data_IF_980542405119
#
_entry.id   IF_980542405119
#
_cell.length_a   1.000
_cell.length_b   1.000
_cell.length_c   1.000
_cell.angle_alpha   90.00
_cell.angle_beta   90.00
_cell.angle_gamma   90.00
#
_symmetry.space_group_name_H-M   'P 1'
#
loop_
_entity.id
_entity.type
_entity.pdbx_description
1 polymer ?
#
# COMPACT_ATOMS: atom_id res chain seq x y z
N UNK A 1 -24.02 4.68 -12.74
CA UNK A 1 -24.46 3.71 -12.37
C UNK A 1 -23.88 3.31 -10.89
N UNK A 2 -23.97 2.42 -10.26
CA UNK A 2 -23.28 2.65 -9.43
C UNK A 2 -22.45 0.95 -9.28
N UNK A 3 -21.68 0.88 -8.13
CA UNK A 3 -20.86 -0.43 -8.27
C UNK A 3 -21.47 -1.67 -8.50
N UNK A 4 -22.66 -2.10 -7.52
CA UNK A 4 -23.53 -2.94 -7.55
C UNK A 4 -24.16 -3.11 -8.66
N UNK A 5 -24.79 -2.18 -9.50
CA UNK A 5 -25.00 -2.53 -10.27
C UNK A 5 -24.54 -3.15 -11.37
N UNK A 6 -23.61 -2.75 -11.52
CA UNK A 6 -22.44 -3.14 -12.77
C UNK A 6 -21.76 -4.66 -11.81
N UNK A 7 -21.91 -5.24 -10.79
CA UNK A 7 -20.97 -6.04 -10.72
C UNK A 7 -22.30 -7.19 -10.09
N UNK A 8 -23.66 -6.96 -9.56
CA UNK A 8 -24.64 -8.10 -9.44
C UNK A 8 -24.43 -9.50 -10.02
N UNK A 9 -24.35 -9.58 -11.08
CA UNK A 9 -24.25 -10.57 -11.89
C UNK A 9 -23.15 -11.79 -11.78
N UNK A 10 -22.27 -11.06 -11.07
CA UNK A 10 -20.78 -11.23 -10.68
C UNK A 10 -20.62 -11.75 -9.02
N UNK A 11 -21.29 -11.03 -7.80
CA UNK A 11 -21.57 -11.68 -6.80
C UNK A 11 -22.18 -12.86 -6.55
N UNK A 12 -21.14 -13.75 -5.69
CA UNK A 12 -21.46 -15.07 -5.29
C UNK A 12 -22.40 -14.57 -3.96
N UNK A 13 -23.53 -15.37 -3.90
CA UNK A 13 -24.24 -15.54 -2.64
C UNK A 13 -23.51 -16.24 -0.92
N UNK A 14 -22.28 -16.71 -1.77
CA UNK A 14 -21.42 -17.56 -0.46
C UNK A 14 -20.61 -16.71 0.47
N UNK A 15 -20.74 -16.49 1.36
CA UNK A 15 -19.74 -15.88 2.41
C UNK A 15 -18.33 -16.10 2.30
N UNK A 16 -18.47 -17.32 1.69
CA UNK A 16 -16.97 -17.65 2.10
C UNK A 16 -16.07 -17.14 0.57
N UNK A 17 -17.06 -16.60 0.11
CA UNK A 17 -16.57 -16.21 -1.96
C UNK A 17 -16.81 -14.75 -1.74
N UNK A 18 -17.50 -14.57 -0.35
CA UNK A 18 -17.84 -12.63 -0.49
C UNK A 18 -16.64 -12.14 -1.23
N UNK A 19 -17.18 -10.55 -1.80
CA UNK A 19 -15.88 -9.89 -2.48
C UNK A 19 -15.75 -8.75 -1.38
N UNK A 20 -14.31 -8.48 -0.98
CA UNK A 20 -14.29 -7.45 -0.05
C UNK A 20 -13.75 -6.18 -0.46
N UNK A 21 -14.47 -5.23 -0.13
CA UNK A 21 -14.32 -4.08 -0.98
C UNK A 21 -13.41 -3.23 -0.25
N UNK A 22 -12.49 -1.97 -0.60
CA UNK A 22 -11.79 -1.15 0.34
C UNK A 22 -12.30 0.15 -0.81
N UNK A 23 -12.82 1.10 0.39
CA UNK A 23 -13.64 2.54 -0.41
C UNK A 23 -12.44 3.70 0.10
N UNK A 24 -12.19 4.37 -0.69
CA UNK A 24 -11.03 5.53 -0.46
C UNK A 24 -12.92 6.75 -0.08
N UNK A 25 -12.15 7.48 0.77
CA UNK A 25 -13.27 8.34 1.94
C UNK A 25 -13.14 9.39 1.22
N UNK A 26 -13.98 10.02 0.75
CA UNK A 26 -14.22 11.97 0.77
C UNK A 26 -13.63 12.71 1.84
N UNK A 27 -13.70 13.68 2.31
CA UNK A 27 -13.56 14.90 2.97
C UNK A 27 -14.21 14.35 4.73
N UNK A 28 -15.21 13.60 4.29
CA UNK A 28 -16.76 13.45 5.29
C UNK A 28 -16.17 11.74 5.74
N UNK A 29 -15.03 11.75 6.60
CA UNK A 29 -15.26 10.29 7.13
C UNK A 29 -16.32 9.34 7.65
N UNK A 30 -17.36 10.22 8.42
CA UNK A 30 -18.28 9.90 9.37
C UNK A 30 -19.35 9.32 8.29
N UNK A 31 -19.35 10.21 6.88
CA UNK A 31 -20.81 9.87 6.34
C UNK A 31 -20.25 8.61 5.33
N UNK A 32 -18.92 8.41 5.33
CA UNK A 32 -18.35 7.15 4.31
C UNK A 32 -18.99 5.65 5.46
N UNK A 33 -18.57 5.75 7.16
CA UNK A 33 -18.73 5.10 7.68
C UNK A 33 -20.60 4.68 7.55
N UNK A 34 -21.00 6.00 7.69
CA UNK A 34 -22.69 5.13 7.55
C UNK A 34 -23.26 4.95 6.15
N UNK A 35 -22.31 5.15 4.95
CA UNK A 35 -22.68 4.41 3.76
C UNK A 35 -22.16 3.06 3.49
N UNK A 36 -20.89 2.55 4.37
CA UNK A 36 -20.83 1.73 4.43
C UNK A 36 -21.76 0.50 5.26
N UNK A 37 -21.99 1.05 6.28
CA UNK A 37 -23.21 0.38 7.25
C UNK A 37 -24.13 -0.18 6.19
N UNK A 38 -25.45 0.98 5.94
CA UNK A 38 -26.22 0.88 4.95
C UNK A 38 -25.93 -0.05 3.35
N UNK A 39 -24.52 -0.02 2.90
CA UNK A 39 -23.84 -1.13 1.80
C UNK A 39 -24.13 -2.38 2.55
N UNK A 40 -23.56 -2.17 3.30
CA UNK A 40 -23.17 -4.12 3.48
C UNK A 40 -24.00 -4.42 4.18
N UNK A 41 -25.48 -4.17 5.47
CA UNK A 41 -26.53 -4.53 5.70
C UNK A 41 -27.24 -4.75 4.25
N UNK A 42 -27.66 -3.81 3.50
CA UNK A 42 -27.91 -4.13 1.93
C UNK A 42 -27.67 -5.34 0.98
N UNK A 43 -26.46 -5.42 0.93
CA UNK A 43 -25.93 -6.36 0.06
C UNK A 43 -24.66 -7.50 0.80
N UNK A 44 -24.62 -7.68 2.25
CA UNK A 44 -24.43 -8.82 2.54
C UNK A 44 -24.89 -10.09 2.40
N UNK A 45 -24.45 -11.38 2.24
CA UNK A 45 -23.04 -11.59 2.69
C UNK A 45 -21.63 -11.49 1.59
N UNK A 46 -22.78 -11.27 -0.02
CA UNK A 46 -22.05 -11.93 -0.83
C UNK A 46 -20.75 -10.57 -1.35
N UNK A 47 -21.41 -9.38 -0.90
CA UNK A 47 -20.30 -8.43 -0.88
C UNK A 47 -20.00 -7.40 0.05
N UNK A 48 -19.20 -7.26 0.73
CA UNK A 48 -18.87 -6.31 2.01
C UNK A 48 -18.02 -5.56 2.03
N UNK A 49 -18.02 -4.11 2.54
CA UNK A 49 -17.01 -3.28 2.02
C UNK A 49 -16.22 -3.11 4.19
N UNK A 50 -15.86 -3.76 4.08
CA UNK A 50 -14.54 -4.39 4.84
C UNK A 50 -13.31 -3.24 5.39
N UNK A 51 -13.13 -2.54 4.28
CA UNK A 51 -11.83 -1.82 4.38
C UNK A 51 -12.30 -0.23 3.97
N UNK A 52 -11.77 0.88 4.77
CA UNK A 52 -11.93 2.25 4.12
C UNK A 52 -10.37 2.74 4.21
N UNK A 53 -10.07 4.02 3.42
CA UNK A 53 -9.11 4.42 3.10
C UNK A 53 -9.60 5.64 3.32
N UNK A 54 -8.75 6.14 4.63
CA UNK A 54 -9.40 7.58 5.16
C UNK A 54 -8.00 9.01 5.33
N UNK A 55 -7.73 9.75 4.74
CA UNK A 55 -7.47 11.31 5.17
C UNK A 55 -6.95 11.41 6.38
N UNK A 56 -5.75 11.03 6.76
CA UNK A 56 -5.59 11.95 8.44
C UNK A 56 -4.70 12.44 8.51
N UNK A 57 -4.24 13.91 9.24
CA UNK A 57 -4.02 14.91 9.48
C UNK A 57 -3.41 14.63 10.83
N UNK A 58 -3.55 14.33 11.89
CA UNK A 58 -3.48 14.48 13.03
C UNK A 58 -3.87 13.07 14.27
N UNK A 59 -3.43 12.55 14.99
CA UNK A 59 -3.54 11.56 16.26
C UNK A 59 -4.54 11.82 16.33
N UNK A 60 -5.13 12.51 16.83
CA UNK A 60 -7.00 13.16 17.53
C UNK A 60 -7.58 12.13 16.35
N UNK A 61 -8.00 12.66 14.84
CA UNK A 61 -8.63 12.61 14.06
C UNK A 61 -8.60 10.81 13.59
N UNK A 62 -7.30 10.60 13.92
CA UNK A 62 -7.54 9.22 13.85
C UNK A 62 -8.28 8.00 15.25
N UNK A 63 -7.92 8.69 16.07
CA UNK A 63 -8.64 7.82 17.54
C UNK A 63 -10.28 8.04 17.36
N UNK A 64 -10.74 9.69 16.89
CA UNK A 64 -12.15 9.67 17.25
C UNK A 64 -12.98 8.94 15.71
N UNK A 65 -11.95 9.05 14.59
CA UNK A 65 -12.99 8.00 13.62
C UNK A 65 -12.85 6.98 13.62
N UNK A 66 -12.16 6.41 14.36
CA UNK A 66 -11.48 4.70 14.65
C UNK A 66 -12.70 4.43 15.74
N UNK A 67 -13.03 5.02 16.56
CA UNK A 67 -13.81 4.92 17.55
C UNK A 67 -15.23 4.74 16.93
N UNK A 68 -15.33 5.09 15.69
CA UNK A 68 -17.04 5.08 14.72
C UNK A 68 -16.95 4.11 13.85
N UNK A 69 -15.61 3.71 13.55
CA UNK A 69 -15.73 2.48 12.52
C UNK A 69 -16.72 0.81 12.82
N UNK A 70 -17.19 0.72 11.81
CA UNK A 70 -18.68 -0.54 12.22
C UNK A 70 -17.44 -1.53 12.66
N UNK A 71 -17.78 -2.74 12.99
CA UNK A 71 -16.98 -3.75 13.94
C UNK A 71 -16.96 -4.71 12.10
N UNK A 72 -15.62 -5.28 12.29
CA UNK A 72 -15.22 -5.77 11.38
C UNK A 72 -14.68 -4.75 10.04
N UNK A 73 -14.67 -3.64 10.00
CA UNK A 73 -13.89 -2.74 9.25
C UNK A 73 -12.45 -2.24 9.99
N UNK A 74 -12.08 -1.76 8.99
CA UNK A 74 -10.72 -1.76 8.78
C UNK A 74 -9.91 -0.51 8.08
N UNK A 75 -9.84 0.63 9.03
CA UNK A 75 -9.06 1.65 8.01
C UNK A 75 -8.03 1.87 7.54
N UNK A 76 -7.14 2.17 6.80
CA UNK A 76 -6.14 2.55 6.34
C UNK A 76 -6.09 4.05 6.58
N UNK A 77 -4.87 4.42 7.29
CA UNK A 77 -5.09 6.16 7.47
C UNK A 77 -3.47 6.76 6.31
N UNK A 78 -3.84 7.60 5.52
CA UNK A 78 -3.33 8.10 3.94
C UNK A 78 -2.21 8.79 5.14
N UNK A 79 -1.31 8.76 5.31
CA UNK A 79 -0.39 9.64 6.15
C UNK A 79 0.67 9.96 5.14
N UNK A 80 1.04 11.50 5.12
CA UNK A 80 2.19 12.12 4.79
C UNK A 80 4.05 11.49 5.42
N UNK A 81 4.86 11.46 4.45
CA UNK A 81 5.83 11.36 5.69
C UNK A 81 6.77 12.66 5.58
N UNK A 82 5.73 13.88 6.59
CA UNK A 82 6.24 14.86 6.99
C UNK A 82 6.67 15.10 8.33
N UNK A 83 7.68 15.50 8.76
CA UNK A 83 7.28 16.00 10.28
C UNK A 83 6.31 15.96 11.24
N UNK A 84 6.25 14.99 12.77
CA UNK A 84 5.37 14.69 13.16
C UNK A 84 4.49 13.47 12.38
N UNK A 85 4.79 12.54 11.42
CA UNK A 85 4.31 11.69 11.10
C UNK A 85 4.33 10.59 11.74
N UNK A 86 5.55 10.90 12.64
CA UNK A 86 5.50 9.17 13.84
C UNK A 86 4.45 9.12 14.74
N UNK A 87 4.24 10.52 15.28
CA UNK A 87 2.73 10.63 16.18
C UNK A 87 1.29 9.37 15.72
N UNK A 88 1.19 10.31 14.55
CA UNK A 88 0.20 9.70 13.49
C UNK A 88 -0.04 8.61 13.38
N UNK A 89 1.07 7.50 12.96
CA UNK A 89 1.42 5.88 12.82
C UNK A 89 0.97 5.39 14.64
N UNK A 90 1.53 6.39 15.31
CA UNK A 90 1.36 5.30 17.22
C UNK A 90 0.22 5.70 17.12
N UNK A 91 -0.75 6.79 17.06
CA UNK A 91 -2.32 6.65 16.93
C UNK A 91 -3.13 5.80 16.32
N UNK A 92 -2.71 5.27 15.38
CA UNK A 92 -2.96 4.24 14.80
C UNK A 92 -3.02 3.01 14.91
N UNK A 93 -1.46 3.00 15.73
CA UNK A 93 -1.30 1.77 16.09
C UNK A 93 -2.29 1.16 17.39
N UNK A 94 -2.44 2.28 18.44
CA UNK A 94 -3.12 2.46 19.41
C UNK A 94 -4.73 1.89 18.62
N UNK A 95 -4.69 2.55 18.10
CA UNK A 95 -6.33 2.16 17.81
C UNK A 95 -6.84 1.05 17.31
N UNK A 96 -5.28 -0.09 16.61
CA UNK A 96 -5.45 -0.91 16.13
C UNK A 96 -5.95 -0.70 14.48
N UNK A 97 -5.60 0.63 14.02
CA UNK A 97 -5.59 0.69 12.22
C UNK A 97 -4.44 0.36 11.26
N UNK A 98 -4.50 0.48 9.80
CA UNK A 98 -3.26 0.28 8.97
C UNK A 98 -3.06 1.77 8.91
N UNK A 99 -1.90 1.71 8.41
CA UNK A 99 -1.09 3.51 7.62
C UNK A 99 -1.56 3.04 5.94
N UNK A 100 -1.30 3.89 5.43
CA UNK A 100 -1.36 4.15 3.72
C UNK A 100 -0.08 5.66 3.39
N UNK A 101 0.49 4.85 2.58
CA UNK A 101 1.20 6.26 2.31
C UNK A 101 1.18 6.46 0.52
N UNK A 102 1.20 7.63 0.09
CA UNK A 102 0.89 8.17 -0.74
C UNK A 102 2.60 7.99 -1.78
N UNK A 103 2.89 7.28 -2.57
CA UNK A 103 4.41 7.66 -3.57
C UNK A 103 4.66 7.74 -4.45
N UNK A 104 3.48 8.79 -5.02
CA UNK A 104 3.62 9.25 -6.17
C UNK A 104 2.38 10.47 -6.56
N UNK A 105 2.05 10.64 -7.83
CA UNK A 105 0.84 11.48 -8.17
C UNK A 105 1.60 12.01 -9.91
N UNK A 106 1.18 12.69 -10.50
CA UNK A 106 1.14 13.29 -11.80
C UNK A 106 2.09 14.48 -11.55
N UNK A 107 2.56 15.05 -10.74
CA UNK A 107 3.48 16.09 -10.81
C UNK A 107 4.65 15.10 -9.76
N UNK A 108 5.82 15.89 -9.88
CA UNK A 108 7.45 15.62 -9.66
C UNK A 108 7.34 15.52 -8.22
N UNK A 109 6.83 16.96 -7.92
CA UNK A 109 6.92 17.28 -5.95
C UNK A 109 6.00 16.54 -5.57
N UNK A 110 4.97 15.31 -6.47
CA UNK A 110 4.19 14.18 -5.74
C UNK A 110 5.02 12.90 -5.09
N UNK A 111 5.87 12.75 -5.20
CA UNK A 111 6.74 11.60 -5.53
C UNK A 111 8.02 12.15 -4.18
N UNK A 112 7.21 11.25 -2.91
CA UNK A 112 8.65 11.54 -1.83
C UNK A 112 9.67 10.97 -1.79
N UNK A 113 10.88 11.68 -1.25
CA UNK A 113 12.07 11.00 -2.03
C UNK A 113 12.24 9.05 -1.24
N UNK A 114 13.14 8.94 -1.65
CA UNK A 114 13.12 7.74 -0.84
C UNK A 114 13.62 7.39 0.26
N UNK A 115 14.29 8.14 1.16
CA UNK A 115 14.52 8.48 2.36
C UNK A 115 13.18 8.72 3.40
N UNK A 116 12.30 9.52 2.79
CA UNK A 116 11.20 9.63 3.47
C UNK A 116 10.02 8.50 3.51
N UNK A 117 10.52 7.52 2.70
CA UNK A 117 9.32 6.39 2.27
C UNK A 117 10.07 5.38 3.44
N UNK A 118 11.43 5.64 3.51
CA UNK A 118 12.36 4.71 4.18
C UNK A 118 11.75 4.66 5.78
N UNK A 119 12.01 6.02 5.81
CA UNK A 119 11.50 6.68 7.49
C UNK A 119 10.42 6.12 7.90
N UNK A 120 9.37 6.50 7.02
CA UNK A 120 8.02 6.03 6.93
C UNK A 120 6.82 4.11 7.63
N UNK A 121 8.27 3.43 6.46
CA UNK A 121 8.33 2.14 7.08
C UNK A 121 9.25 1.64 7.80
N UNK A 122 10.46 1.98 8.43
CA UNK A 122 10.63 2.08 9.76
C UNK A 122 9.84 2.10 10.69
N UNK A 123 9.33 3.90 10.90
CA UNK A 123 8.24 3.59 11.76
C UNK A 123 6.69 2.58 11.82
N UNK A 124 6.19 1.97 10.40
CA UNK A 124 5.44 1.59 10.43
C UNK A 124 5.70 0.09 11.15
N UNK A 125 7.00 -0.23 10.95
CA UNK A 125 7.81 -1.53 11.46
C UNK A 125 7.71 -1.30 12.99
N UNK A 126 8.23 -0.42 13.10
CA UNK A 126 8.54 -0.15 15.11
C UNK A 126 7.18 -0.28 15.42
N UNK A 127 5.91 0.15 15.13
CA UNK A 127 4.87 0.71 15.78
C UNK A 127 4.28 -0.61 15.38
N UNK A 128 4.11 -1.89 14.56
CA UNK A 128 3.66 -2.89 14.54
C UNK A 128 2.68 -2.47 13.60
N UNK A 129 2.67 -1.61 12.67
CA UNK A 129 1.55 -0.84 12.07
C UNK A 129 1.28 -1.60 10.79
N UNK A 130 0.64 -2.02 9.72
CA UNK A 130 0.52 -3.11 8.72
C UNK A 130 0.01 -1.25 7.74
N UNK A 131 0.78 -1.69 6.81
CA UNK A 131 0.41 -0.35 5.54
C UNK A 131 0.40 -0.43 4.08
N UNK A 132 -0.13 0.15 2.99
CA UNK A 132 -0.50 0.29 1.74
C UNK A 132 0.42 1.06 1.09
N UNK A 133 1.14 1.01 0.30
CA UNK A 133 1.62 2.32 -0.52
C UNK A 133 0.63 2.36 -1.95
N UNK A 134 0.53 3.52 -2.46
CA UNK A 134 -0.41 3.89 -3.45
C UNK A 134 -0.06 5.34 -4.17
N UNK A 135 -0.41 5.26 -5.69
CA UNK A 135 -0.02 6.16 -6.04
C UNK A 135 1.06 5.92 -6.37
N UNK A 136 1.60 6.21 -8.04
CA UNK A 136 2.54 6.41 -8.97
C UNK A 136 3.79 4.73 -9.11
N UNK A 137 3.11 3.34 -8.24
CA UNK A 137 3.81 2.18 -7.95
C UNK A 137 3.59 1.60 -9.84
N UNK A 138 3.77 1.90 -10.83
CA UNK A 138 3.40 1.33 -11.79
C UNK A 138 4.87 0.37 -12.32
N UNK A 139 5.57 0.15 -11.85
CA UNK A 139 6.56 -0.49 -12.58
C UNK A 139 7.32 -1.46 -10.99
N UNK A 140 7.86 -2.79 -11.59
CA UNK A 140 8.35 -3.59 -10.71
C UNK A 140 9.60 -2.57 -9.90
N UNK A 141 10.77 -2.14 -11.27
CA UNK A 141 11.88 -1.58 -10.39
C UNK A 141 12.10 -0.10 -10.71
N UNK A 142 12.49 0.35 -9.59
CA UNK A 142 12.47 2.04 -10.02
C UNK A 142 13.24 2.82 -11.27
N UNK A 143 12.52 3.90 -11.92
CA UNK A 143 12.70 4.01 -13.24
C UNK A 143 12.97 5.94 -13.15
N UNK A 144 13.28 5.76 -14.54
CA UNK A 144 12.95 7.32 -14.85
C UNK A 144 11.75 7.21 -16.06
N UNK A 145 10.43 7.94 -16.12
CA UNK A 145 9.78 7.42 -16.93
C UNK A 145 8.80 8.78 -16.86
N UNK A 146 8.02 9.04 -18.12
CA UNK A 146 6.79 9.74 -17.86
C UNK A 146 6.25 9.61 -16.75
N UNK A 147 5.14 10.87 -16.49
CA UNK A 147 4.97 10.85 -14.77
C UNK A 147 3.06 10.66 -15.36
N UNK A 148 2.70 10.91 -16.13
CA UNK A 148 1.61 10.52 -17.04
C UNK A 148 1.62 9.74 -18.67
N UNK A 149 -0.03 9.33 -19.00
CA UNK A 149 0.22 8.69 -20.17
C UNK A 149 -0.13 9.87 -21.44
N UNK A 150 0.15 11.32 -21.14
CA UNK A 150 -0.28 12.03 -21.72
C UNK A 150 0.61 12.21 -22.46
N UNK A 151 0.92 12.72 -23.80
CA UNK A 151 1.94 13.30 -24.68
C UNK A 151 2.44 14.48 -24.09
N UNK A 152 3.90 14.61 -24.32
CA UNK A 152 4.91 15.30 -23.60
C UNK A 152 4.88 15.06 -22.16
N UNK A 153 4.23 14.76 -21.28
CA UNK A 153 4.50 14.63 -20.21
C UNK A 153 5.88 14.35 -19.29
N UNK A 154 6.02 15.69 -18.42
CA UNK A 154 7.20 15.61 -17.25
C UNK A 154 7.65 14.20 -17.14
N UNK A 155 8.65 14.14 -17.02
CA UNK A 155 9.34 12.75 -16.67
C UNK A 155 10.03 12.95 -15.66
N UNK A 156 9.93 11.64 -15.04
CA UNK A 156 10.21 11.89 -13.04
C UNK A 156 10.91 10.48 -12.97
N UNK A 157 11.82 10.72 -11.76
CA UNK A 157 11.73 9.02 -10.76
C UNK A 157 10.82 8.81 -10.13
N UNK A 158 9.99 7.44 -10.83
CA UNK A 158 9.15 6.50 -10.22
C UNK A 158 9.72 5.33 -9.35
N UNK A 159 8.92 5.38 -8.04
CA UNK A 159 9.54 3.73 -7.21
C UNK A 159 9.34 2.90 -7.78
N UNK A 160 10.03 1.79 -7.71
CA UNK A 160 9.43 0.07 -8.18
C UNK A 160 8.77 -0.93 -6.61
N UNK A 161 7.73 -1.01 -7.16
CA UNK A 161 6.87 -1.92 -6.30
C UNK A 161 7.65 -2.68 -5.69
N UNK A 162 8.54 -3.54 -6.56
CA UNK A 162 9.86 -4.50 -6.26
C UNK A 162 10.72 -4.08 -5.03
N UNK A 163 11.27 -2.94 -5.59
CA UNK A 163 11.92 -2.24 -4.27
C UNK A 163 11.77 -2.30 -2.85
N UNK A 164 10.45 -1.44 -3.21
CA UNK A 164 9.12 -0.98 -2.09
C UNK A 164 9.38 -2.43 -1.03
N UNK A 165 8.90 -3.86 -1.63
CA UNK A 165 8.36 -4.72 -0.89
C UNK A 165 9.66 -5.53 -0.45
N UNK A 166 10.63 -5.39 -0.76
CA UNK A 166 11.73 -6.40 -0.62
C UNK A 166 12.68 -5.18 0.54
N UNK A 167 12.65 -3.79 0.11
CA UNK A 167 13.09 -2.50 1.13
C UNK A 167 12.68 -3.15 2.68
N UNK A 168 11.11 -2.86 2.50
CA UNK A 168 10.10 -3.22 3.49
C UNK A 168 10.68 -4.91 4.23
N UNK A 169 10.69 -5.74 3.54
CA UNK A 169 11.08 -7.33 4.10
C UNK A 169 12.81 -7.02 5.11
N UNK A 170 13.40 -6.66 4.29
CA UNK A 170 14.89 -5.95 5.33
C UNK A 170 14.69 -5.04 6.45
N UNK A 171 13.84 -4.25 6.38
CA UNK A 171 13.62 -3.26 7.08
C UNK A 171 13.11 -4.15 8.60
N UNK A 172 12.21 -4.91 7.98
CA UNK A 172 11.74 -5.97 9.38
C UNK A 172 12.99 -6.98 10.33
N UNK A 173 13.75 -7.05 9.13
CA UNK A 173 14.91 -7.59 9.42
C UNK A 173 16.09 -6.81 9.78
N UNK A 174 15.83 -5.07 10.74
CA UNK A 174 16.70 -4.18 10.87
C UNK A 174 17.59 -4.24 10.64
N UNK A 175 17.74 -4.39 9.04
CA UNK A 175 18.80 -3.55 8.05
C UNK A 175 18.64 -2.25 8.62
N UNK A 176 20.50 -1.15 8.64
CA UNK A 176 20.50 0.09 8.61
C UNK A 176 19.85 0.73 7.28
N UNK A 177 19.37 1.58 7.53
CA UNK A 177 18.83 2.85 6.83
C UNK A 177 18.90 2.84 5.56
N UNK A 178 21.08 3.48 5.81
CA UNK A 178 21.36 3.18 4.35
C UNK A 178 21.66 2.62 3.10
N UNK A 179 21.17 1.07 3.94
CA UNK A 179 20.93 -0.10 3.26
C UNK A 179 19.38 -0.07 2.46
N UNK A 180 18.82 0.18 3.30
CA UNK A 180 17.14 0.43 3.06
C UNK A 180 16.99 1.12 1.83
N UNK A 181 17.53 2.37 2.00
CA UNK A 181 17.86 3.35 0.78
C UNK A 181 18.61 3.18 -0.45
N UNK A 182 19.38 1.90 -0.53
CA UNK A 182 19.87 1.57 -1.85
C UNK A 182 18.81 0.85 -2.23
N UNK A 183 18.21 -0.26 -1.41
CA UNK A 183 17.37 -1.32 -2.12
C UNK A 183 15.77 -0.29 -2.74
N UNK A 184 15.85 0.69 -2.06
CA UNK A 184 14.78 1.53 -2.83
C UNK A 184 15.43 2.39 -3.86
N UNK A 185 16.56 2.77 -4.12
CA UNK A 185 16.95 3.34 -5.39
C UNK A 185 17.12 2.50 -6.06
N UNK A 186 17.09 1.35 -6.02
CA UNK A 186 18.13 0.30 -6.95
C UNK A 186 17.16 0.39 -8.50
N UNK A 187 17.97 0.46 -9.51
CA UNK A 187 17.39 0.83 -10.99
C UNK A 187 17.74 -0.32 -12.26
N UNK A 188 18.29 -1.54 -11.96
CA UNK A 188 18.79 -2.51 -12.36
C UNK A 188 18.07 -3.67 -11.62
N UNK A 189 17.21 -4.44 -12.95
CA UNK A 189 16.34 -5.96 -12.35
C UNK A 189 17.63 -7.07 -12.32
N UNK A 190 18.36 -7.05 -12.87
CA UNK A 190 19.03 -7.68 -12.98
C UNK A 190 20.16 -8.42 -10.99
N UNK A 191 20.11 -7.39 -10.58
CA UNK A 191 20.20 -7.76 -8.97
C UNK A 191 19.72 -8.61 -8.09
N UNK A 192 18.15 -8.31 -8.95
CA UNK A 192 17.06 -9.36 -7.85
C UNK A 192 17.11 -10.62 -8.74
N UNK A 193 17.05 -11.57 -8.09
CA UNK A 193 16.90 -13.10 -8.35
C UNK A 193 15.97 -13.49 -7.17
N UNK A 194 14.86 -14.19 -8.02
CA UNK A 194 13.20 -14.29 -7.62
C UNK A 194 13.64 -16.21 -7.66
N UNK A 195 14.04 -16.47 -6.32
CA UNK A 195 13.98 -18.45 -6.37
C UNK A 195 12.51 -18.95 -5.54
N UNK A 196 11.96 -20.23 -5.77
CA UNK A 196 11.21 -20.81 -5.36
C UNK A 196 11.05 -20.31 -3.70
N UNK A 197 12.17 -20.44 -3.12
CA UNK A 197 12.01 -20.15 -1.18
C UNK A 197 12.54 -18.92 -0.90
N UNK A 198 12.87 -18.18 -1.70
CA UNK A 198 13.81 -16.94 -1.58
C UNK A 198 13.82 -16.04 -2.65
N UNK A 199 13.96 -14.61 -1.78
CA UNK A 199 14.29 -13.86 -3.00
C UNK A 199 15.97 -13.17 -2.74
N UNK A 200 17.03 -12.65 -3.44
CA UNK A 200 17.95 -12.28 -3.04
C UNK A 200 18.13 -11.00 -3.85
N UNK A 201 19.30 -10.11 -3.35
CA UNK A 201 19.69 -8.87 -4.06
C UNK A 201 20.80 -8.75 -3.51
N UNK A 202 21.21 -8.72 -5.26
CA UNK A 202 23.12 -8.30 -5.52
C UNK A 202 23.32 -9.60 -4.79
N UNK A 203 22.53 -10.71 -4.60
CA UNK A 203 23.51 -12.37 -5.04
C UNK A 203 24.09 -12.19 -3.16
N UNK A 204 23.78 -11.29 -2.43
CA UNK A 204 24.42 -11.09 -0.76
C UNK A 204 23.52 -11.18 0.07
N UNK A 205 22.64 -10.52 -0.64
CA UNK A 205 20.89 -10.30 1.04
C UNK A 205 19.96 -10.94 0.58
N UNK A 206 19.50 -11.49 1.36
CA UNK A 206 18.50 -12.78 1.01
C UNK A 206 17.17 -12.81 1.92
N UNK A 207 16.08 -12.41 1.58
CA UNK A 207 14.60 -12.88 2.03
C UNK A 207 14.13 -14.37 2.24
N UNK A 208 13.88 -14.91 2.85
CA UNK A 208 13.17 -16.56 2.84
C UNK A 208 11.79 -16.12 2.87
N UNK A 209 11.43 -17.73 2.36
CA UNK A 209 10.08 -17.41 2.37
C UNK A 209 9.19 -17.32 3.76
N UNK A 210 10.10 -17.83 4.76
CA UNK A 210 9.28 -17.14 6.05
C UNK A 210 9.13 -16.13 6.43
N UNK A 211 10.24 -15.05 6.03
CA UNK A 211 10.59 -13.54 5.92
C UNK A 211 9.28 -12.83 5.40
N UNK A 212 9.16 -13.17 3.87
CA UNK A 212 8.44 -13.12 3.16
C UNK A 212 6.96 -13.25 3.47
N UNK A 213 6.25 -14.47 4.26
CA UNK A 213 4.99 -14.20 4.44
C UNK A 213 4.95 -13.52 5.97
N UNK A 214 5.78 -13.30 6.61
CA UNK A 214 5.92 -12.68 7.55
C UNK A 214 6.02 -10.81 6.98
N UNK A 215 6.50 -10.85 6.28
CA UNK A 215 6.16 -9.20 5.52
C UNK A 215 4.61 -9.52 4.91
N UNK A 216 3.86 -10.47 4.19
CA UNK A 216 2.80 -10.21 3.77
C UNK A 216 1.54 -10.00 5.08
N UNK A 217 2.17 -10.51 5.99
CA UNK A 217 1.22 -10.87 7.51
C UNK A 217 1.45 -9.61 8.15
N UNK A 218 2.23 -8.92 8.18
CA UNK A 218 2.54 -7.82 9.12
C UNK A 218 3.55 -6.86 9.27
N UNK A 219 3.75 -6.23 7.65
CA UNK A 219 4.64 -5.12 6.97
C UNK A 219 4.03 -4.88 6.11
N UNK A 220 3.68 -4.56 4.81
CA UNK A 220 3.12 -4.23 2.99
C UNK A 220 2.06 -5.12 3.25
N UNK A 221 0.68 -4.67 2.90
CA UNK A 221 -0.15 -5.06 2.71
C UNK A 221 -0.69 -5.45 1.19
N UNK A 222 -0.26 -4.22 0.52
CA UNK A 222 -0.76 -3.89 -1.06
C UNK A 222 -0.06 -2.42 -1.16
N UNK A 223 -0.02 -2.66 -3.01
CA UNK A 223 0.20 -1.60 -3.67
C UNK A 223 -1.19 -0.81 -4.68
N UNK A 224 -0.85 0.01 -5.08
CA UNK A 224 -1.80 0.53 -5.89
C UNK A 224 -1.11 1.03 -7.32
N UNK A 225 -1.30 0.51 -8.56
CA UNK A 225 -1.08 1.08 -9.22
C UNK A 225 -2.74 1.79 -10.34
N UNK A 226 -2.58 2.42 -11.07
CA UNK A 226 -3.94 2.77 -11.87
C UNK A 226 -4.17 2.29 -12.84
N UNK A 227 -2.69 1.33 -13.74
CA UNK A 227 -3.16 0.16 -14.13
C UNK A 227 -3.05 -1.14 -13.61
N UNK A 228 -3.79 -2.09 -14.40
CA UNK A 228 -3.75 -3.69 -13.80
C UNK A 228 -2.86 -4.21 -14.80
N UNK A 229 -2.86 -4.04 -15.92
CA UNK A 229 -1.52 -4.31 -17.15
C UNK A 229 -0.63 -4.08 -17.15
N UNK A 230 0.12 -3.29 -16.59
CA UNK A 230 1.16 -2.57 -16.23
C UNK A 230 1.92 -3.25 -15.44
N UNK A 231 1.82 -3.36 -14.17
CA UNK A 231 2.60 -4.16 -13.24
C UNK A 231 2.37 -5.52 -13.72
N UNK A 232 1.61 -6.16 -14.27
CA UNK A 232 1.64 -7.88 -14.46
C UNK A 232 2.53 -7.67 -15.93
N UNK A 233 2.30 -6.78 -16.85
CA UNK A 233 3.16 -7.07 -17.99
C UNK A 233 4.39 -6.57 -17.77
N UNK A 234 5.12 -5.97 -17.02
CA UNK A 234 6.28 -5.71 -16.60
C UNK A 234 6.53 -6.60 -15.66
N UNK A 235 5.86 -7.19 -14.73
CA UNK A 235 6.85 -9.03 -14.22
C UNK A 235 6.57 -9.59 -15.16
N UNK A 236 6.38 -9.85 -16.16
CA UNK A 236 5.92 -10.86 -17.07
C UNK A 236 7.40 -11.17 -17.95
N UNK A 237 8.00 -9.18 -18.42
CA UNK A 237 9.14 -9.39 -18.89
C UNK A 237 10.26 -9.78 -18.02
N UNK A 238 9.94 -9.55 -16.73
CA UNK A 238 10.90 -9.65 -15.50
C UNK A 238 11.19 -11.17 -15.41
N UNK A 239 10.22 -12.31 -16.02
CA UNK A 239 10.31 -13.62 -15.99
C UNK A 239 9.66 -14.06 -14.26
N UNK A 240 9.14 -13.33 -14.00
CA UNK A 240 8.59 -13.83 -12.85
C UNK A 240 6.88 -13.87 -12.66
N UNK A 241 6.14 -13.73 -13.61
CA UNK A 241 4.99 -14.31 -14.06
C UNK A 241 4.91 -14.98 -14.75
#
# INVERSE_FOLDING_TARGET
MSFYESARDFISRDAATAWRLSIVTGDNPYEAIRQVEDFNAANGPGVVCDTLEIKAMTAYEIENVSAALPSGVKAFYEIAPKAGFEDIIAAASDAGQCAKIRTGGITADAFPRSDAIVRFVEACVAANVPFKATAGLHHPIRCFRPLTYEANSVKGTMHGFLNLFLMTGFAMESYRRSFLDSVMEEEFDEVFEFEPTEIKWRNEFTLNLHQIERLRRSGIRSFGSCSFDEPIAELQILGIL
#
